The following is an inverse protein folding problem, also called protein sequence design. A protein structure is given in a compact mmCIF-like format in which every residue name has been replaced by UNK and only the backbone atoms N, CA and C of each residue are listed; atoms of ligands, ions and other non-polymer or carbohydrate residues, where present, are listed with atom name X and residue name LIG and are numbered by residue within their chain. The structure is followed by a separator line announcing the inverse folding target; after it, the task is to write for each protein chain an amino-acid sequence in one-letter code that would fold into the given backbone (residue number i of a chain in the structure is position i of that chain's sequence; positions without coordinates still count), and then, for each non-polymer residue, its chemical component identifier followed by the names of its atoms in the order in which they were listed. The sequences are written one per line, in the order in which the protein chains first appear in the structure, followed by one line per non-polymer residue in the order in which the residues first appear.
data_IF_808635617054
#
_entry.id   IF_808635617054
#
_cell.length_a   1.000
_cell.length_b   1.000
_cell.length_c   1.000
_cell.angle_alpha   90.00
_cell.angle_beta   90.00
_cell.angle_gamma   90.00
#
_symmetry.space_group_name_H-M   'P 1'
#
loop_
_entity.id
_entity.type
_entity.pdbx_description
1 polymer ?
#
# COMPACT_ATOMS: atom_id res chain seq x y z
N UNK A 1 -9.22 -21.91 -3.17
CA UNK A 1 -8.65 -20.60 -4.06
C UNK A 1 -7.46 -20.08 -3.34
N UNK A 2 -6.23 -20.51 -3.93
CA UNK A 2 -4.83 -19.84 -3.11
C UNK A 2 -4.64 -18.79 -3.68
N UNK A 3 -4.10 -17.61 -2.41
CA UNK A 3 -3.61 -16.62 -3.02
C UNK A 3 -2.35 -16.65 -3.61
N UNK A 4 -2.04 -15.72 -4.64
CA UNK A 4 -0.80 -15.70 -5.18
C UNK A 4 0.61 -15.18 -4.01
N UNK A 5 0.01 -15.07 -3.07
CA UNK A 5 1.38 -14.81 -2.19
C UNK A 5 1.19 -15.20 -0.71
N UNK A 6 2.13 -15.91 -0.06
CA UNK A 6 1.45 -15.45 1.61
C UNK A 6 1.16 -14.64 2.36
N UNK A 7 0.24 -14.95 2.95
CA UNK A 7 -0.33 -14.18 3.95
C UNK A 7 -1.46 -14.23 5.47
N UNK A 8 -1.39 -13.31 6.44
CA UNK A 8 -2.58 -13.22 7.36
C UNK A 8 -3.92 -13.05 6.81
N UNK A 9 -5.05 -13.92 7.37
CA UNK A 9 -6.05 -13.26 7.06
C UNK A 9 -6.69 -12.79 8.94
N UNK A 10 -7.53 -11.35 8.69
CA UNK A 10 -8.52 -10.95 9.64
C UNK A 10 -9.91 -11.28 9.31
N UNK A 11 -11.22 -12.42 9.11
CA UNK A 11 -12.15 -11.76 8.79
C UNK A 11 -12.78 -10.59 9.63
N UNK A 12 -14.02 -9.97 8.56
CA UNK A 12 -15.07 -9.44 9.20
C UNK A 12 -15.65 -9.84 9.63
N UNK A 13 -16.71 -9.23 10.99
CA UNK A 13 -17.49 -9.71 11.84
C UNK A 13 -18.39 -9.79 11.34
N UNK A 14 -19.19 -9.23 10.12
CA UNK A 14 -19.99 -8.96 9.77
C UNK A 14 -20.69 -9.97 8.89
N UNK A 15 -21.59 -10.92 9.30
CA UNK A 15 -22.44 -11.56 8.79
C UNK A 15 -23.45 -11.49 7.41
N UNK A 16 -23.46 -12.38 7.06
CA UNK A 16 -24.31 -12.37 5.60
C UNK A 16 -24.18 -10.86 4.91
N UNK A 17 -23.26 -10.18 5.53
CA UNK A 17 -23.43 -8.24 4.00
C UNK A 17 -21.43 -8.95 4.27
N UNK A 18 -21.60 -7.80 2.79
CA UNK A 18 -19.76 -8.09 2.01
C UNK A 18 -19.48 -7.04 3.05
N UNK A 19 -18.35 -7.38 3.00
CA UNK A 19 -17.18 -6.38 3.73
C UNK A 19 -16.20 -6.06 2.78
N UNK A 20 -15.94 -4.44 3.31
CA UNK A 20 -14.39 -3.94 3.00
C UNK A 20 -13.67 -5.06 2.80
N UNK A 21 -12.69 -4.46 2.30
CA UNK A 21 -11.53 -5.04 2.01
C UNK A 21 -10.03 -4.55 2.35
N UNK A 22 -9.06 -4.33 3.37
CA UNK A 22 -7.79 -4.09 3.25
C UNK A 22 -6.60 -4.89 3.13
N UNK A 23 -5.73 -4.29 1.80
CA UNK A 23 -5.06 -5.22 1.92
C UNK A 23 -3.69 -4.89 2.23
N UNK A 24 -2.82 -4.89 2.75
CA UNK A 24 -1.50 -4.45 4.18
C UNK A 24 -0.12 -5.34 2.62
N UNK A 25 0.06 -4.41 2.43
CA UNK A 25 1.89 -4.98 1.86
C UNK A 25 3.02 -4.13 2.81
N UNK A 26 3.93 -4.58 3.12
CA UNK A 26 4.91 -4.29 4.21
C UNK A 26 5.86 -3.73 3.37
N UNK A 27 7.17 -2.90 4.09
CA UNK A 27 8.29 -2.67 3.22
C UNK A 27 9.48 -3.91 3.16
N UNK A 28 10.46 -3.02 2.75
CA UNK A 28 11.46 -4.24 2.06
C UNK A 28 12.32 -4.25 3.46
N UNK A 29 12.39 -6.01 3.72
CA UNK A 29 13.38 -6.51 4.71
C UNK A 29 12.06 -7.04 6.19
N UNK A 30 11.21 -6.18 5.71
CA UNK A 30 9.76 -7.03 7.05
C UNK A 30 9.00 -8.18 6.17
N UNK A 31 7.34 -8.47 6.70
CA UNK A 31 7.31 -9.52 6.42
C UNK A 31 5.25 -8.94 6.84
N UNK A 32 4.59 -10.08 6.42
CA UNK A 32 3.12 -10.06 6.70
C UNK A 32 2.51 -9.57 7.94
N UNK A 33 3.35 -9.48 9.00
CA UNK A 33 3.31 -9.85 10.78
C UNK A 33 3.34 -8.09 10.82
N UNK A 34 4.37 -7.45 10.27
CA UNK A 34 3.95 -6.12 10.27
C UNK A 34 3.27 -5.02 10.66
N UNK A 35 2.72 -4.81 9.74
CA UNK A 35 1.06 -3.74 9.09
C UNK A 35 -0.14 -4.66 10.02
N UNK A 36 0.31 -6.27 9.83
CA UNK A 36 -0.43 -6.65 10.47
C UNK A 36 -1.06 -6.63 11.79
N UNK A 37 -0.13 -5.93 12.93
CA UNK A 37 -0.36 -5.86 13.99
C UNK A 37 -1.16 -4.65 14.46
N UNK A 38 -1.30 -3.74 13.67
CA UNK A 38 -2.52 -2.40 13.75
C UNK A 38 -3.71 -3.17 13.20
N UNK A 39 -3.82 -4.42 13.01
CA UNK A 39 -5.20 -5.20 12.81
C UNK A 39 -6.30 -5.17 14.28
N UNK A 40 -5.77 -4.81 15.37
CA UNK A 40 -6.31 -4.67 16.61
C UNK A 40 -7.21 -3.48 16.39
N UNK A 41 -6.25 -2.56 16.46
CA UNK A 41 -6.73 -1.15 15.91
C UNK A 41 -7.84 -0.84 15.23
N UNK A 42 -8.11 -2.06 14.15
CA UNK A 42 -8.20 -1.30 12.81
C UNK A 42 -10.51 -1.85 12.93
N UNK A 43 -11.21 -1.22 12.49
CA UNK A 43 -12.40 -2.26 12.80
C UNK A 43 -12.79 -3.31 12.63
N UNK A 44 -13.59 -4.16 13.29
CA UNK A 44 -13.68 -5.17 13.21
C UNK A 44 -14.91 -5.51 11.66
N UNK A 45 -14.98 -4.40 10.93
CA UNK A 45 -16.15 -5.01 10.23
C UNK A 45 -15.48 -4.82 8.82
N UNK A 46 -14.25 -4.84 8.83
CA UNK A 46 -13.08 -4.67 7.49
C UNK A 46 -12.35 -6.01 7.67
N UNK A 47 -12.23 -6.62 6.20
CA UNK A 47 -11.45 -7.59 6.20
C UNK A 47 -9.98 -7.67 5.83
N UNK A 48 -8.98 -8.02 6.94
CA UNK A 48 -8.06 -7.72 6.21
C UNK A 48 -7.16 -8.92 5.76
N UNK A 49 -6.56 -8.33 4.48
CA UNK A 49 -5.36 -9.52 3.72
C UNK A 49 -3.51 -8.60 4.02
N UNK A 50 -2.97 -9.25 4.81
CA UNK A 50 -1.25 -8.94 4.85
C UNK A 50 -0.74 -9.57 4.16
N UNK A 51 0.11 -9.30 2.42
CA UNK A 51 0.56 -9.77 2.17
C UNK A 51 1.89 -10.14 2.27
N UNK A 52 2.75 -11.25 1.95
CA UNK A 52 4.51 -10.77 2.13
C UNK A 52 4.80 -11.48 0.48
N UNK A 53 5.94 -10.53 1.06
CA UNK A 53 6.71 -10.27 -0.80
C UNK A 53 7.53 -11.94 -0.68
N UNK A 54 7.97 -12.23 -2.08
CA UNK A 54 8.14 -13.95 -2.85
C UNK A 54 9.55 -13.70 -2.33
N UNK A 55 10.35 -12.44 -2.58
CA UNK A 55 11.57 -12.61 -1.92
C UNK A 55 11.73 -12.56 -0.68
N UNK A 56 12.67 -13.85 0.07
CA UNK A 56 13.01 -14.12 1.11
C UNK A 56 14.44 -13.05 1.24
N UNK A 57 14.93 -12.59 2.27
CA UNK A 57 16.19 -11.63 2.34
C UNK A 57 16.14 -12.28 3.78
N UNK A 58 17.83 -12.04 4.77
CA UNK A 58 18.27 -11.98 5.59
C UNK A 58 17.23 -12.15 6.88
N UNK A 59 17.05 -12.48 7.96
CA UNK A 59 16.64 -12.09 8.98
C UNK A 59 15.07 -12.84 9.12
N UNK A 60 14.36 -13.72 8.60
CA UNK A 60 13.24 -13.88 7.97
C UNK A 60 12.40 -12.50 7.25
N UNK A 61 13.03 -11.96 6.57
CA UNK A 61 12.72 -10.55 5.80
C UNK A 61 12.47 -10.93 4.54
N UNK A 62 11.49 -10.01 4.11
CA UNK A 62 11.31 -10.03 2.88
C UNK A 62 11.53 -9.11 1.57
N UNK A 63 11.14 -9.08 0.23
CA UNK A 63 11.12 -8.12 -0.43
C UNK A 63 10.15 -8.23 -1.64
N UNK A 64 9.42 -7.52 -2.29
CA UNK A 64 8.75 -7.00 -3.42
C UNK A 64 9.30 -7.32 -4.19
N UNK A 65 10.72 -6.89 -4.65
CA UNK A 65 11.33 -6.70 -5.67
C UNK A 65 13.22 -5.94 -4.97
N UNK A 66 14.02 -6.35 -5.52
CA UNK A 66 15.70 -6.59 -5.38
C UNK A 66 15.84 -4.52 -5.52
N UNK A 67 16.51 -4.03 -4.80
CA UNK A 67 17.21 -2.95 -4.37
C UNK A 67 18.57 -3.08 -4.40
N UNK A 68 19.09 -2.48 -5.20
CA UNK A 68 20.45 -2.50 -5.61
C UNK A 68 21.36 -1.26 -4.87
N UNK A 69 22.68 -1.69 -4.27
CA UNK A 69 23.28 0.18 -4.86
C UNK A 69 24.92 -0.55 -5.68
N UNK A 70 24.85 0.46 -6.22
CA UNK A 70 26.10 0.38 -7.12
C UNK A 70 27.67 1.15 -6.34
N UNK A 71 28.54 1.06 -6.70
CA UNK A 71 29.85 1.36 -6.39
C UNK A 71 29.95 2.97 -5.81
N UNK A 72 29.17 3.81 -6.12
CA UNK A 72 29.12 5.44 -5.90
C UNK A 72 27.69 5.34 -4.50
N UNK A 73 27.07 4.17 -4.05
CA UNK A 73 26.00 4.44 -3.18
C UNK A 73 24.97 5.03 -4.03
N UNK A 74 24.72 4.75 -5.50
CA UNK A 74 23.49 5.16 -5.75
C UNK A 74 22.36 3.67 -6.08
N UNK A 75 21.08 4.06 -5.22
CA UNK A 75 20.18 3.08 -5.10
C UNK A 75 19.75 2.56 -6.61
N UNK A 76 19.31 1.44 -7.35
CA UNK A 76 18.91 1.48 -8.17
C UNK A 76 17.61 0.06 -7.64
N UNK A 77 16.52 -0.55 -8.77
CA UNK A 77 16.00 -1.72 -8.33
C UNK A 77 15.22 -2.39 -9.42
N UNK A 78 14.84 -3.42 -9.60
CA UNK A 78 14.19 -4.48 -10.14
C UNK A 78 12.88 -3.77 -10.71
N UNK A 79 13.11 -2.67 -11.97
CA UNK A 79 11.65 -2.40 -12.47
C UNK A 79 10.20 -3.61 -12.65
N UNK A 80 10.99 -4.48 -13.36
CA UNK A 80 10.24 -5.27 -14.19
C UNK A 80 9.51 -6.36 -12.80
N UNK A 81 10.46 -7.00 -12.15
CA UNK A 81 10.22 -7.62 -11.05
C UNK A 81 9.17 -6.58 -9.99
N UNK A 82 9.25 -5.20 -9.87
CA UNK A 82 8.14 -4.70 -8.80
C UNK A 82 6.77 -4.58 -9.86
N UNK A 83 7.04 -4.17 -11.12
CA UNK A 83 5.34 -4.23 -11.85
C UNK A 83 5.00 -5.36 -11.83
N UNK A 84 6.02 -6.90 -12.07
CA UNK A 84 5.04 -8.32 -11.90
C UNK A 84 4.90 -8.40 -10.04
N UNK A 85 5.15 -7.64 -9.25
CA UNK A 85 4.72 -7.66 -7.55
C UNK A 85 3.37 -6.76 -7.93
N UNK A 86 3.72 -5.52 -8.37
CA UNK A 86 2.19 -4.82 -8.64
C UNK A 86 0.96 -5.79 -8.97
N UNK A 87 1.06 -6.53 -10.37
CA UNK A 87 0.57 -7.30 -11.38
C UNK A 87 -0.52 -8.48 -10.06
N UNK A 88 0.64 -8.98 -9.78
CA UNK A 88 0.34 -10.11 -8.35
C UNK A 88 -0.23 -9.47 -7.36
N UNK A 89 -0.39 -8.52 -6.83
CA UNK A 89 -1.29 -7.69 -5.61
C UNK A 89 -2.86 -7.62 -6.55
N UNK A 90 -2.73 -7.37 -7.83
CA UNK A 90 -4.11 -6.78 -8.46
C UNK A 90 -4.96 -8.37 -8.48
N UNK A 91 -3.94 -9.43 -8.96
CA UNK A 91 -4.64 -10.73 -8.52
C UNK A 91 -5.07 -10.66 -7.07
N UNK A 92 -4.46 -10.96 -6.59
CA UNK A 92 -4.48 -11.16 -4.86
C UNK A 92 -6.10 -10.62 -4.73
N UNK A 93 -6.82 -9.31 -4.94
CA UNK A 93 -7.82 -8.26 -5.11
C UNK A 93 -8.76 -9.11 -5.39
N UNK A 94 -8.76 -9.70 -6.50
CA UNK A 94 -9.57 -10.47 -7.42
C UNK A 94 -9.84 -12.14 -6.94
N UNK A 95 -8.70 -12.37 -6.18
CA UNK A 95 -8.88 -13.52 -5.46
C UNK A 95 -9.30 -13.45 -3.53
N UNK A 96 -9.32 -12.27 -3.48
CA UNK A 96 -10.23 -12.00 -2.15
C UNK A 96 -11.59 -11.77 -2.50
N UNK A 97 -11.60 -11.14 -3.48
CA UNK A 97 -13.35 -10.72 -3.40
C UNK A 97 -13.92 -12.17 -3.89
N UNK A 98 -13.21 -13.56 -5.09
CA UNK A 98 -14.04 -14.61 -4.89
C UNK A 98 -13.94 -15.66 -3.92
N UNK A 99 -12.97 -15.54 -2.75
CA UNK A 99 -12.65 -16.29 -1.86
C UNK A 99 -13.29 -16.12 -0.51
N UNK A 100 -13.39 -14.47 -0.34
CA UNK A 100 -14.25 -13.70 1.06
C UNK A 100 -15.21 -13.15 0.70
N UNK A 101 -16.49 -12.85 1.73
CA UNK A 101 -17.52 -12.29 1.44
C UNK A 101 -17.48 -10.56 1.23
N UNK A 102 -16.63 -9.88 0.17
CA UNK A 102 -16.27 -8.76 0.21
C UNK A 102 -16.99 -8.12 -0.66
N UNK A 103 -17.09 -6.96 -0.70
CA UNK A 103 -17.82 -5.49 -1.17
C UNK A 103 -16.77 -5.35 -2.13
N UNK A 104 -16.80 -5.59 -3.70
CA UNK A 104 -16.40 -5.26 -4.30
C UNK A 104 -16.18 -3.51 -5.05
N UNK A 105 -16.87 -2.97 -4.45
CA UNK A 105 -17.16 -1.52 -4.14
C UNK A 105 -15.70 -0.79 -3.47
N UNK A 106 -15.76 -1.35 -2.08
CA UNK A 106 -15.26 -1.04 -1.33
C UNK A 106 -13.75 -1.51 -0.49
N UNK A 107 -12.65 -1.36 -1.90
CA UNK A 107 -11.47 -2.33 -1.52
C UNK A 107 -10.26 -1.46 -1.93
N UNK A 108 -9.67 -1.23 -0.63
CA UNK A 108 -8.86 -0.49 0.15
C UNK A 108 -7.23 -1.31 0.41
N UNK A 109 -6.42 -0.37 0.27
CA UNK A 109 -4.82 -0.58 0.22
C UNK A 109 -3.93 0.12 1.50
N UNK A 110 -2.82 -0.82 1.81
CA UNK A 110 -2.23 -0.27 2.89
C UNK A 110 -0.81 -0.05 2.63
N UNK A 111 -0.11 0.65 2.27
CA UNK A 111 1.55 0.00 2.25
C UNK A 111 2.32 0.70 2.97
N UNK A 112 3.38 0.51 3.00
CA UNK A 112 4.69 0.57 3.94
C UNK A 112 5.87 1.22 3.08
N UNK A 113 6.22 1.68 2.90
CA UNK A 113 7.93 2.08 2.14
C UNK A 113 7.94 1.56 0.76
N UNK A 114 8.33 0.47 0.57
CA UNK A 114 7.96 -0.62 -0.87
C UNK A 114 7.08 -0.85 -1.23
N UNK A 115 6.26 -0.98 -0.10
CA UNK A 115 4.84 -1.82 -0.23
C UNK A 115 4.10 -0.26 -0.04
N UNK A 116 4.53 0.97 0.17
CA UNK A 116 3.53 1.85 -0.44
C UNK A 116 4.14 1.89 -1.77
N UNK A 117 5.37 2.15 -2.27
CA UNK A 117 5.35 2.62 -3.80
C UNK A 117 4.57 1.69 -4.87
N UNK A 118 4.28 0.30 -4.13
CA UNK A 118 3.97 -0.87 -4.95
C UNK A 118 2.19 -0.41 -5.07
N UNK A 119 1.70 -0.19 -3.29
CA UNK A 119 -0.22 0.14 -3.56
C UNK A 119 -0.35 1.49 -4.44
N UNK A 120 0.41 2.18 -4.37
CA UNK A 120 0.31 3.44 -5.16
C UNK A 120 0.41 3.14 -6.86
N UNK A 121 1.11 2.33 -7.49
CA UNK A 121 1.30 1.86 -8.20
C UNK A 121 0.55 1.20 -8.51
N UNK A 122 -0.40 0.08 -7.91
CA UNK A 122 -1.90 -0.62 -8.38
C UNK A 122 -2.84 0.40 -7.95
N UNK A 123 -3.06 1.09 -7.21
CA UNK A 123 -4.02 1.75 -7.16
C UNK A 123 -4.40 3.26 -8.63
N UNK A 124 -2.78 3.20 -9.17
CA UNK A 124 -3.11 4.37 -10.17
C UNK A 124 -3.01 3.39 -11.59
N UNK A 125 -2.34 2.43 -11.80
CA UNK A 125 -2.63 1.57 -12.87
C UNK A 125 -4.36 1.18 -13.08
N UNK A 126 -4.78 0.79 -12.11
CA UNK A 126 -5.65 -0.45 -11.53
C UNK A 126 -6.86 0.67 -10.62
N UNK A 127 -7.56 1.65 -11.35
CA UNK A 127 -7.94 2.60 -10.21
C UNK A 127 -9.43 2.25 -10.61
N UNK A 128 -9.91 1.84 -11.27
CA UNK A 128 -11.24 0.61 -11.43
C UNK A 128 -11.41 -0.41 -9.97
N UNK A 129 -10.09 -0.76 -9.41
CA UNK A 129 -10.10 -1.84 -8.31
C UNK A 129 -9.83 -1.41 -7.09
N UNK A 130 -9.98 -0.14 -7.25
CA UNK A 130 -9.52 0.29 -5.63
C UNK A 130 -10.48 1.57 -5.61
N UNK A 131 -10.54 1.83 -4.19
CA UNK A 131 -11.15 3.09 -3.87
C UNK A 131 -10.27 4.04 -2.73
N UNK A 132 -9.47 3.63 -1.94
CA UNK A 132 -8.62 3.88 -0.53
C UNK A 132 -7.52 3.71 -0.80
N UNK A 133 -6.69 4.17 -0.12
CA UNK A 133 -5.07 4.33 -0.63
C UNK A 133 -4.70 4.86 0.79
N UNK A 134 -3.84 3.97 1.92
CA UNK A 134 -2.83 4.25 2.75
C UNK A 134 -1.63 4.12 2.68
N UNK A 135 -1.15 5.02 2.45
CA UNK A 135 0.50 5.47 1.49
C UNK A 135 1.63 5.84 2.91
N UNK A 136 2.13 5.12 3.41
CA UNK A 136 2.99 5.49 4.50
C UNK A 136 4.53 5.77 4.28
N UNK A 137 5.43 6.59 4.15
CA UNK A 137 6.51 6.42 3.96
C UNK A 137 7.21 5.86 2.86
N UNK A 138 6.28 6.37 1.69
CA UNK A 138 6.37 5.65 0.01
C UNK A 138 6.82 7.07 -0.85
N UNK A 139 6.35 6.71 -2.09
CA UNK A 139 6.58 7.76 -2.80
C UNK A 139 5.59 7.23 -4.35
N UNK A 140 5.31 8.11 -5.16
CA UNK A 140 5.19 7.71 -5.92
C UNK A 140 5.71 7.75 -7.58
N UNK A 141 6.01 6.59 -8.38
CA UNK A 141 6.81 6.05 -9.32
C UNK A 141 6.55 5.51 -10.47
N UNK A 142 6.58 6.51 -11.30
CA UNK A 142 6.27 6.40 -12.64
C UNK A 142 6.65 5.24 -13.70
N UNK A 143 7.85 4.70 -13.19
CA UNK A 143 8.72 3.68 -13.86
C UNK A 143 7.54 2.71 -13.72
N UNK A 144 7.06 2.48 -12.49
CA UNK A 144 6.06 0.72 -12.09
C UNK A 144 4.36 1.27 -12.02
N UNK A 145 4.61 2.46 -12.35
CA UNK A 145 2.77 3.19 -12.36
C UNK A 145 2.33 2.31 -14.22
N UNK A 146 1.44 1.51 -14.36
CA UNK A 146 1.25 1.77 -15.70
C UNK A 146 0.25 2.79 -16.19
N UNK A 147 0.17 3.48 -16.87
CA UNK A 147 -0.27 4.97 -17.99
C UNK A 147 -0.72 4.44 -19.18
N UNK A 148 -0.56 3.70 -20.01
CA UNK A 148 -0.52 3.56 -21.20
C UNK A 148 -2.23 3.58 -21.75
N UNK A 149 -2.73 3.46 -20.66
CA UNK A 149 -4.38 3.70 -20.76
C UNK A 149 -4.74 4.68 -20.42
N UNK A 150 -5.56 5.62 -20.31
CA UNK A 150 -6.22 7.18 -20.11
C UNK A 150 -7.33 6.49 -18.96
N UNK A 151 -7.19 6.43 -17.85
CA UNK A 151 -8.38 6.06 -16.62
C UNK A 151 -8.46 7.12 -15.71
N UNK A 152 -10.02 7.20 -15.41
CA UNK A 152 -10.11 8.00 -14.54
C UNK A 152 -9.87 7.83 -13.34
N UNK A 153 -9.30 8.70 -12.23
CA UNK A 153 -8.41 8.66 -10.87
C UNK A 153 -9.61 9.43 -9.76
N UNK A 154 -10.73 9.88 -10.54
CA UNK A 154 -11.94 10.43 -9.71
C UNK A 154 -12.35 9.85 -8.33
N UNK A 155 -12.35 8.13 -8.41
CA UNK A 155 -12.84 7.31 -7.37
C UNK A 155 -11.83 7.07 -6.23
N UNK A 156 -10.58 7.58 -6.75
CA UNK A 156 -9.42 7.27 -5.67
C UNK A 156 -9.52 8.38 -4.70
N UNK A 157 -9.05 8.03 -3.00
CA UNK A 157 -8.58 8.74 -2.26
C UNK A 157 -7.70 7.98 -1.21
N UNK A 158 -6.48 9.25 -1.39
CA UNK A 158 -5.70 9.17 -0.77
C UNK A 158 -5.16 9.54 0.48
N UNK A 159 -4.69 8.50 2.03
CA UNK A 159 -3.82 9.57 2.46
C UNK A 159 -2.52 9.18 3.12
N UNK A 160 -1.40 10.20 2.75
CA UNK A 160 -0.37 9.94 2.27
C UNK A 160 0.71 10.59 3.64
N UNK A 161 1.54 9.73 4.24
CA UNK A 161 2.11 10.36 5.45
C UNK A 161 3.49 10.01 5.42
N UNK A 162 4.41 11.00 5.82
CA UNK A 162 6.11 10.98 5.68
C UNK A 162 6.72 11.61 7.03
N UNK A 163 7.89 11.34 7.22
CA UNK A 163 8.90 11.40 8.42
C UNK A 163 9.92 12.54 7.49
N UNK A 164 9.30 14.13 8.37
CA UNK A 164 10.58 14.79 7.57
C UNK A 164 12.09 14.83 8.14
N UNK A 165 12.63 13.48 9.06
CA UNK A 165 13.56 13.42 9.05
C UNK A 165 13.78 11.99 8.19
N UNK A 166 13.62 11.34 6.99
CA UNK A 166 13.64 10.18 6.92
C UNK A 166 15.12 10.24 5.70
N UNK A 167 15.68 9.16 6.01
CA UNK A 167 17.08 8.79 5.32
C UNK A 167 17.43 7.53 4.94
N UNK A 168 15.94 7.00 4.57
CA UNK A 168 15.97 6.20 3.56
C UNK A 168 15.25 6.11 2.75
N UNK A 169 13.78 6.79 2.62
CA UNK A 169 13.55 7.60 1.21
C UNK A 169 13.35 8.80 1.31
N UNK A 170 13.81 9.88 0.78
CA UNK A 170 13.68 11.54 1.61
C UNK A 170 12.72 12.24 1.54
N UNK A 171 12.56 12.99 2.33
CA UNK A 171 11.39 13.61 2.39
C UNK A 171 10.79 14.16 1.35
N UNK A 172 11.90 15.03 0.56
CA UNK A 172 11.83 16.14 -0.67
C UNK A 172 10.83 15.28 -1.68
N UNK A 173 11.88 13.89 -2.04
CA UNK A 173 11.63 12.81 -3.48
C UNK A 173 9.52 12.19 -3.02
N UNK A 174 9.69 12.19 -1.86
CA UNK A 174 8.26 11.91 -1.41
C UNK A 174 7.23 13.05 -1.97
N UNK A 175 7.44 14.31 -1.30
CA UNK A 175 6.50 15.40 -1.12
C UNK A 175 6.45 16.00 -2.80
N UNK A 176 7.55 15.56 -3.59
CA UNK A 176 8.02 16.10 -4.89
C UNK A 176 6.92 15.01 -5.82
N UNK A 177 6.66 13.61 -5.84
CA UNK A 177 5.92 12.88 -6.26
C UNK A 177 4.35 12.42 -6.01
N UNK A 178 4.07 13.71 -5.31
CA UNK A 178 2.52 14.14 -5.44
C UNK A 178 2.17 14.49 -6.70
N UNK A 179 3.00 15.52 -6.90
CA UNK A 179 2.49 16.13 -8.25
C UNK A 179 1.95 15.45 -9.56
N UNK A 180 1.79 14.17 -9.44
CA UNK A 180 0.65 13.28 -9.92
C UNK A 180 -0.58 12.95 -10.06
N UNK A 181 -0.93 13.25 -8.26
CA UNK A 181 -2.26 13.70 -7.58
C UNK A 181 -2.56 14.44 -8.25
N UNK A 182 -1.59 15.83 -7.68
CA UNK A 182 -2.07 17.46 -8.08
C UNK A 182 -2.96 17.59 -10.10
N UNK A 183 -1.90 17.10 -10.61
CA UNK A 183 -2.37 16.88 -12.29
C UNK A 183 -3.04 16.18 -12.56
N UNK A 184 -3.53 14.87 -11.59
CA UNK A 184 -4.92 14.10 -11.84
C UNK A 184 -6.15 14.54 -11.21
N UNK A 185 -5.90 15.66 -10.14
CA UNK A 185 -6.81 16.17 -9.56
C UNK A 185 -7.49 15.05 -8.14
N UNK A 186 -7.08 13.79 -7.85
CA UNK A 186 -7.24 12.86 -7.25
C UNK A 186 -7.04 13.99 -5.68
N UNK A 187 -8.33 13.20 -4.68
CA UNK A 187 -8.68 13.66 -3.71
C UNK A 187 -7.51 13.00 -2.69
N UNK A 188 -6.57 13.51 -2.34
CA UNK A 188 -5.36 13.10 -0.81
C UNK A 188 -5.49 14.01 0.09
N UNK A 189 -5.11 13.54 1.04
CA UNK A 189 -4.45 14.50 2.26
C UNK A 189 -2.75 14.14 2.31
N UNK A 190 -1.83 14.97 2.58
CA UNK A 190 -0.55 15.06 3.06
C UNK A 190 0.03 15.02 4.35
N UNK A 191 0.27 14.27 5.42
CA UNK A 191 0.78 14.67 6.24
C UNK A 191 1.94 14.45 6.88
N UNK A 192 3.05 15.02 7.77
CA UNK A 192 4.34 15.44 7.80
C UNK A 192 4.72 14.80 8.95
N UNK A 193 5.68 14.23 9.63
CA UNK A 193 5.99 14.16 11.00
C UNK A 193 7.24 14.41 11.42
N UNK A 194 7.69 14.83 12.36
CA UNK A 194 8.90 15.12 12.92
C UNK A 194 9.72 14.09 13.34
N UNK A 195 9.74 12.73 12.41
CA UNK A 195 10.41 11.66 11.98
C UNK A 195 11.72 11.01 11.27
N UNK A 196 12.07 9.83 11.49
CA UNK A 196 12.70 9.12 10.05
C UNK A 196 11.45 8.42 9.97
N UNK A 197 11.94 7.05 8.90
CA UNK A 197 11.36 6.24 8.19
C UNK A 197 10.97 5.42 8.93
N UNK A 198 9.50 5.77 9.37
CA UNK A 198 8.44 5.06 10.40
C UNK A 198 6.99 5.96 10.53
N UNK A 199 6.22 5.02 11.18
CA UNK A 199 5.30 5.82 11.82
C UNK A 199 4.45 5.91 13.06
N UNK A 200 4.66 7.41 13.10
CA UNK A 200 4.27 7.54 14.85
C UNK A 200 3.48 7.30 15.37
N UNK A 201 2.87 7.78 16.44
CA UNK A 201 1.55 7.31 17.19
C UNK A 201 0.25 8.21 17.03
N UNK A 202 1.19 9.91 17.02
CA UNK A 202 0.07 10.76 16.20
C UNK A 202 -0.17 10.07 14.71
N UNK A 203 0.63 9.86 14.16
CA UNK A 203 0.73 9.48 12.55
C UNK A 203 -0.66 8.34 12.39
N UNK A 204 -0.55 7.14 13.09
CA UNK A 204 -1.49 5.93 13.29
C UNK A 204 -2.36 6.35 13.33
N UNK A 205 -2.46 7.53 14.81
CA UNK A 205 -4.07 7.85 15.29
C UNK A 205 -4.84 8.49 14.30
N UNK A 206 -4.01 9.75 13.59
CA UNK A 206 -4.68 10.18 12.25
C UNK A 206 -5.17 9.61 11.09
N UNK A 207 -3.86 8.45 11.06
CA UNK A 207 -4.59 7.23 9.98
C UNK A 207 -5.96 6.63 10.29
N UNK A 208 -6.15 6.12 11.11
CA UNK A 208 -7.24 4.94 12.13
C UNK A 208 -7.94 6.68 11.89
N UNK A 209 -8.57 7.44 11.99
CA UNK A 209 -9.46 8.54 12.04
C UNK A 209 -9.63 8.76 10.20
N UNK A 210 -8.87 8.77 9.59
CA UNK A 210 -8.95 9.04 8.24
C UNK A 210 -9.45 7.88 7.94
N UNK A 211 -9.48 6.71 7.92
CA UNK A 211 -9.70 4.95 7.52
C UNK A 211 -11.99 5.19 8.40
N UNK A 212 -11.69 5.29 9.62
CA UNK A 212 -12.99 5.34 9.85
C UNK A 212 -14.04 6.34 9.00
N UNK A 213 -13.53 7.50 8.50
CA UNK A 213 -14.17 8.29 7.41
C UNK A 213 -14.68 7.85 6.21
N UNK A 214 -13.25 7.28 5.56
CA UNK A 214 -13.49 6.91 3.98
C UNK A 214 -13.93 5.50 4.24
N UNK A 215 -13.55 4.13 4.89
CA UNK A 215 -13.99 2.45 4.70
C UNK A 215 -14.95 2.32 5.71
N UNK A 216 -16.17 2.50 5.03
CA UNK A 216 -17.87 2.45 6.08
C UNK A 216 -18.20 0.83 5.35
#
# INVERSE_FOLDING_TARGET
NKLPFYHLVRKSTLENIPSPLLIMVHGYGSNEKDLFSFSRAIPSHITIVSLRGDIEIQNNGYAWYNISLDFNGNKSYDITKAQESRDKIVTCIDKCVETYNIDNKNINLMGFSQGAMLVNAVALSYPEKVNNVISLSGAFDPNITDTSEIKSLKNLSFYVSHGTQDEILPFELSKQSLEILDKNKVNYIFEEYPIGHGVSPDNFKSMLKWMNEKII
#
